data_IF_544722324831
#
_entry.id   IF_544722324831
#
_cell.length_a   1.000
_cell.length_b   1.000
_cell.length_c   1.000
_cell.angle_alpha   90.00
_cell.angle_beta   90.00
_cell.angle_gamma   90.00
#
_symmetry.space_group_name_H-M   'P 1'
#
loop_
_entity.id
_entity.type
_entity.pdbx_description
1 polymer ?
#
# COMPACT_ATOMS: atom_id res chain seq x y z
N UNK A 1 -8.15 27.02 2.36
CA UNK A 1 -6.76 27.04 3.11
C UNK A 1 -6.80 25.84 3.37
N UNK A 2 -6.72 25.18 4.14
CA UNK A 2 -6.58 23.72 5.04
C UNK A 2 -6.63 22.69 3.61
N UNK A 3 -7.38 22.20 3.34
CA UNK A 3 -7.36 21.55 2.30
C UNK A 3 -6.29 21.70 1.13
N UNK A 4 -6.53 22.85 0.99
CA UNK A 4 -4.98 23.08 -0.44
C UNK A 4 -3.95 22.68 0.93
N UNK A 5 -3.58 23.07 1.82
CA UNK A 5 -2.17 22.62 2.27
C UNK A 5 -1.96 21.02 2.76
N UNK A 6 -3.07 20.54 3.27
CA UNK A 6 -3.18 18.87 2.68
C UNK A 6 -2.95 18.26 1.87
N UNK A 7 -2.98 18.72 0.10
CA UNK A 7 -2.80 18.37 -0.89
C UNK A 7 -1.50 18.45 -1.23
N UNK A 8 -1.22 19.70 -0.58
CA UNK A 8 1.07 20.37 -0.70
C UNK A 8 1.17 19.15 0.19
N UNK A 9 0.82 18.31 0.93
CA UNK A 9 1.71 17.96 2.34
C UNK A 9 1.59 16.26 1.36
N UNK A 10 0.16 16.01 0.70
CA UNK A 10 0.16 14.58 0.35
C UNK A 10 1.32 14.43 -0.98
N UNK A 11 1.36 16.00 -1.89
CA UNK A 11 2.33 16.02 -3.13
C UNK A 11 3.97 15.75 -2.04
N UNK A 12 4.37 16.44 -0.88
CA UNK A 12 5.71 16.83 -0.64
C UNK A 12 5.76 15.41 0.03
N UNK A 13 5.22 14.44 0.63
CA UNK A 13 4.93 13.37 1.05
C UNK A 13 5.47 11.71 -0.26
N UNK A 14 4.69 12.04 -1.43
CA UNK A 14 4.21 11.17 -2.41
C UNK A 14 5.59 10.99 -3.46
N UNK A 15 5.84 13.11 -3.72
CA UNK A 15 7.24 13.03 -4.60
C UNK A 15 8.23 13.43 -3.95
N UNK A 16 8.70 13.23 -2.84
CA UNK A 16 9.93 13.18 -2.03
C UNK A 16 11.17 14.37 -2.53
N UNK A 17 10.35 15.78 -2.43
CA UNK A 17 11.51 17.04 -3.35
C UNK A 17 11.99 17.27 -2.60
N UNK A 18 12.29 17.05 -1.15
CA UNK A 18 13.36 17.32 -0.36
C UNK A 18 14.51 16.78 -0.92
N UNK A 19 14.11 14.97 -0.49
CA UNK A 19 15.00 14.10 -1.08
C UNK A 19 16.06 14.43 -2.02
N UNK A 20 15.06 14.17 -3.03
CA UNK A 20 15.76 14.61 -4.52
C UNK A 20 16.57 16.09 -5.22
N UNK A 21 16.53 17.07 -4.44
CA UNK A 21 16.68 17.84 -4.81
C UNK A 21 17.33 18.80 -3.84
N UNK A 22 17.45 18.75 -2.79
CA UNK A 22 17.65 19.12 -1.54
C UNK A 22 18.09 18.35 -0.35
N UNK A 23 18.86 17.44 -0.51
CA UNK A 23 18.79 16.06 0.90
C UNK A 23 19.59 16.94 2.04
N UNK A 24 19.94 17.90 2.00
CA UNK A 24 21.02 18.76 3.20
C UNK A 24 19.86 19.20 4.30
N UNK A 25 18.96 19.58 3.65
CA UNK A 25 17.05 20.07 3.97
C UNK A 25 16.47 18.96 4.97
N UNK A 26 16.69 17.97 4.69
CA UNK A 26 16.28 16.67 5.09
C UNK A 26 16.52 16.47 6.86
N UNK A 27 17.71 16.89 7.79
CA UNK A 27 18.00 16.68 8.68
C UNK A 27 16.74 17.84 9.62
N UNK A 28 16.52 18.88 8.72
CA UNK A 28 15.01 19.71 9.50
C UNK A 28 14.09 19.07 9.75
N UNK A 29 13.84 17.98 9.07
CA UNK A 29 12.42 17.24 9.03
C UNK A 29 11.40 18.37 8.73
N UNK A 30 11.11 19.25 7.31
CA UNK A 30 10.11 20.12 7.00
C UNK A 30 8.96 19.50 6.98
N UNK A 31 8.71 18.47 6.37
CA UNK A 31 7.69 17.61 6.02
C UNK A 31 6.93 17.46 7.41
N UNK A 32 7.77 16.72 8.23
CA UNK A 32 6.83 16.33 9.51
C UNK A 32 6.35 17.78 10.13
N UNK A 33 7.01 19.04 10.39
CA UNK A 33 6.89 20.09 10.73
C UNK A 33 5.35 20.50 9.84
N UNK A 34 5.43 20.81 8.69
CA UNK A 34 4.67 21.39 7.87
C UNK A 34 3.36 20.09 8.12
N UNK A 35 3.27 18.72 8.64
CA UNK A 35 2.68 17.60 8.42
C UNK A 35 1.72 18.81 10.02
N UNK A 36 2.49 18.85 11.01
CA UNK A 36 1.94 18.68 12.23
C UNK A 36 1.26 20.68 12.06
N UNK A 37 1.64 21.38 11.50
CA UNK A 37 0.66 22.57 11.41
C UNK A 37 -0.35 22.20 10.87
N UNK A 38 -0.70 21.74 9.66
CA UNK A 38 -1.66 21.03 8.90
C UNK A 38 -2.65 20.17 9.84
N UNK A 39 -2.20 19.49 10.90
CA UNK A 39 -2.59 18.60 11.50
C UNK A 39 -3.34 19.42 12.52
N UNK A 40 -2.67 20.48 13.16
CA UNK A 40 -3.42 21.69 14.19
C UNK A 40 -4.46 22.24 13.92
N UNK A 41 -4.41 22.85 12.37
CA UNK A 41 -5.57 23.95 11.92
C UNK A 41 -6.85 22.53 11.15
N UNK A 42 -6.55 21.48 10.90
CA UNK A 42 -7.24 20.54 10.38
C UNK A 42 -7.75 19.74 11.86
N UNK A 43 -7.33 19.49 13.11
CA UNK A 43 -8.24 19.56 14.52
C UNK A 43 -8.89 20.05 14.91
N UNK A 44 -8.68 21.75 14.84
CA UNK A 44 -9.62 22.92 15.24
C UNK A 44 -10.80 23.34 14.25
N UNK A 45 -10.52 23.14 12.79
CA UNK A 45 -12.00 22.87 11.93
C UNK A 45 -12.69 21.69 12.08
N UNK A 46 -12.02 20.45 12.45
CA UNK A 46 -12.93 19.37 12.57
C UNK A 46 -13.65 19.50 13.95
N UNK A 47 -13.00 19.91 14.95
CA UNK A 47 -13.74 19.84 16.23
C UNK A 47 -15.05 20.91 15.89
N UNK A 48 -14.27 22.27 15.37
CA UNK A 48 -15.64 23.67 15.51
C UNK A 48 -16.66 22.87 14.08
N UNK A 49 -16.35 22.09 13.41
CA UNK A 49 -17.51 21.41 12.43
C UNK A 49 -18.00 20.39 12.84
N UNK A 50 -18.12 19.83 13.64
CA UNK A 50 -18.46 18.19 14.22
C UNK A 50 -18.03 17.11 13.59
N UNK A 51 -17.23 17.29 12.13
CA UNK A 51 -16.17 16.17 11.89
C UNK A 51 -15.45 15.20 12.56
N UNK A 52 -14.88 15.88 13.81
CA UNK A 52 -14.09 15.21 14.67
C UNK A 52 -14.80 13.61 15.32
N UNK A 53 -16.11 14.05 15.58
CA UNK A 53 -17.15 13.46 16.34
C UNK A 53 -17.60 11.94 15.51
N UNK A 54 -17.67 12.60 14.09
CA UNK A 54 -18.27 11.78 12.81
C UNK A 54 -16.92 10.85 12.71
N UNK A 55 -15.84 10.80 13.11
CA UNK A 55 -14.97 9.99 12.51
C UNK A 55 -14.23 9.06 13.45
N UNK A 56 -14.90 9.05 15.39
CA UNK A 56 -14.01 8.99 16.28
C UNK A 56 -13.51 7.37 16.60
N UNK A 57 -14.69 6.47 15.88
CA UNK A 57 -14.67 4.94 15.58
C UNK A 57 -13.05 4.96 15.29
N UNK A 58 -12.48 5.42 13.83
CA UNK A 58 -11.48 5.39 13.44
C UNK A 58 -10.35 6.05 13.78
N UNK A 59 -10.32 7.08 14.35
CA UNK A 59 -9.24 7.98 15.22
C UNK A 59 -9.20 6.99 16.25
N UNK A 60 -10.40 6.24 17.55
CA UNK A 60 -9.97 4.87 18.04
C UNK A 60 -9.29 4.34 17.57
N UNK A 61 -9.64 3.36 16.36
CA UNK A 61 -8.46 1.79 16.04
C UNK A 61 -7.11 2.75 15.76
N UNK A 62 -6.68 3.48 14.99
CA UNK A 62 -5.51 3.97 15.26
C UNK A 62 -4.87 4.71 16.31
N UNK A 63 -5.66 5.08 17.65
CA UNK A 63 -4.85 5.29 18.76
C UNK A 63 -4.73 4.08 19.58
N UNK A 64 -5.54 2.84 19.48
CA UNK A 64 -5.16 1.47 19.93
C UNK A 64 -4.32 1.07 19.19
N UNK A 65 -4.02 1.44 17.99
CA UNK A 65 -2.79 0.41 17.01
C UNK A 65 -1.70 1.39 17.79
N UNK A 66 -1.77 2.75 17.72
CA UNK A 66 -0.52 3.38 18.69
C UNK A 66 -0.65 2.72 19.90
N UNK A 67 -1.02 2.44 20.30
CA UNK A 67 -0.97 2.18 21.94
C UNK A 67 -0.26 0.48 21.72
N UNK A 68 -0.31 -0.05 21.22
CA UNK A 68 -0.32 -1.29 20.97
C UNK A 68 1.01 -0.79 20.25
N UNK A 69 1.75 -0.22 19.55
CA UNK A 69 3.14 -0.07 19.11
C UNK A 69 4.27 0.20 20.40
N UNK A 70 3.32 1.17 21.20
CA UNK A 70 3.93 1.68 22.33
C UNK A 70 4.15 0.51 23.44
N UNK A 71 2.92 -0.28 23.48
CA UNK A 71 3.13 -1.38 24.65
C UNK A 71 4.13 -2.62 24.04
N UNK A 72 4.18 -2.83 22.50
CA UNK A 72 5.11 -3.62 21.98
C UNK A 72 6.66 -3.50 22.84
N UNK A 73 6.77 -1.98 22.71
CA UNK A 73 8.29 -1.76 22.74
C UNK A 73 8.54 -1.68 24.52
N UNK A 74 7.85 -1.47 25.27
CA UNK A 74 7.36 -1.73 26.98
C UNK A 74 7.61 -3.16 27.38
N UNK A 75 6.91 -4.00 26.63
CA UNK A 75 6.55 -5.26 26.93
C UNK A 75 8.16 -5.72 26.78
N UNK A 76 9.09 -5.67 25.84
CA UNK A 76 10.48 -5.64 25.42
C UNK A 76 11.42 -5.33 26.71
N UNK A 77 10.95 -4.93 27.88
CA UNK A 77 11.76 -4.02 29.09
C UNK A 77 12.21 -3.08 28.56
N UNK A 78 12.13 -2.56 27.10
CA UNK A 78 12.18 -0.97 27.32
C UNK A 78 11.90 0.30 26.89
N UNK A 79 11.13 0.43 27.95
CA UNK A 79 10.53 1.75 27.85
C UNK A 79 10.62 2.95 27.03
N UNK A 80 11.94 3.19 27.01
CA UNK A 80 12.31 4.45 26.19
C UNK A 80 12.27 4.26 24.80
N UNK A 81 11.91 3.32 24.44
CA UNK A 81 11.77 2.59 22.38
C UNK A 81 10.56 2.88 22.33
N UNK A 82 9.49 3.26 23.45
CA UNK A 82 8.14 4.03 23.07
C UNK A 82 8.35 5.16 22.01
N UNK A 83 8.57 6.04 23.06
CA UNK A 83 8.94 7.47 22.08
C UNK A 83 9.11 7.48 20.78
N UNK A 84 10.59 7.26 20.47
CA UNK A 84 11.41 6.62 18.90
C UNK A 84 10.34 6.01 18.36
N UNK A 85 9.30 4.76 18.69
CA UNK A 85 8.53 3.96 17.49
C UNK A 85 6.93 4.82 17.52
N UNK A 86 6.81 5.48 17.91
CA UNK A 86 6.05 6.39 17.85
C UNK A 86 6.40 8.07 16.63
N UNK A 87 7.47 8.21 16.89
CA UNK A 87 8.09 8.84 15.69
C UNK A 87 8.08 8.40 14.81
N UNK A 88 8.78 7.29 14.44
CA UNK A 88 8.68 6.15 13.37
C UNK A 88 7.65 6.18 12.94
N UNK A 89 6.33 6.07 13.48
CA UNK A 89 5.38 5.95 12.85
C UNK A 89 4.57 7.42 12.72
N UNK A 90 5.19 8.38 13.02
CA UNK A 90 4.23 9.54 12.54
C UNK A 90 4.20 10.02 11.72
N UNK A 91 4.62 9.89 10.72
CA UNK A 91 4.27 9.86 9.08
C UNK A 91 3.15 9.14 8.57
N UNK A 92 2.99 8.09 8.44
CA UNK A 92 1.67 7.44 8.18
C UNK A 92 0.30 7.73 9.40
N UNK A 93 0.39 8.27 10.20
CA UNK A 93 -0.36 8.90 11.58
C UNK A 93 -0.79 10.12 11.42
N UNK A 94 -0.20 10.99 10.84
CA UNK A 94 -0.74 12.33 10.43
C UNK A 94 -1.45 12.47 9.29
N UNK A 95 -0.46 11.55 8.29
CA UNK A 95 -0.98 11.69 7.27
C UNK A 95 -2.86 10.64 7.12
N UNK A 96 -3.49 9.92 7.65
CA UNK A 96 -3.68 9.57 7.65
C UNK A 96 -4.97 10.33 8.80
N UNK A 97 -4.99 10.98 9.83
CA UNK A 97 -5.73 11.66 10.48
C UNK A 97 -5.73 13.19 9.74
N UNK A 98 -5.09 13.76 9.04
CA UNK A 98 -5.38 14.73 8.15
C UNK A 98 -6.32 14.52 7.05
N UNK A 99 -6.18 13.55 6.20
CA UNK A 99 -6.64 12.69 5.27
C UNK A 99 -8.20 12.70 5.79
N UNK A 100 -8.81 11.64 7.15
CA UNK A 100 -9.75 11.37 7.23
C UNK A 100 -10.83 13.02 7.83
N UNK A 101 -9.70 14.12 8.48
CA UNK A 101 -10.85 14.85 8.55
C UNK A 101 -10.82 16.18 7.11
N UNK A 102 -9.77 16.21 6.60
CA UNK A 102 -10.39 17.55 5.81
C UNK A 102 -10.52 16.86 4.65
N UNK A 103 -10.54 15.77 3.91
CA UNK A 103 -11.55 14.98 3.16
C UNK A 103 -13.16 15.01 3.36
N UNK A 104 -13.88 15.63 3.12
CA UNK A 104 -14.91 15.78 3.76
C UNK A 104 -16.32 16.03 2.65
N UNK A 105 -15.84 15.87 1.40
CA UNK A 105 -16.75 15.41 0.15
C UNK A 105 -15.58 14.97 -1.01
N UNK A 106 -16.73 14.49 -2.09
CA UNK A 106 -16.42 14.00 -2.89
C UNK A 106 -15.87 14.58 -3.48
N UNK A 107 -15.77 15.69 -3.78
CA UNK A 107 -14.68 16.74 -4.95
C UNK A 107 -13.43 16.58 -4.54
N UNK A 108 -13.38 16.61 -3.01
CA UNK A 108 -11.67 16.59 -2.37
C UNK A 108 -11.57 15.49 -2.64
N UNK A 109 -12.21 14.21 -2.12
CA UNK A 109 -12.15 13.32 -2.37
C UNK A 109 -11.53 12.33 -4.15
N UNK A 110 -12.08 13.09 -4.89
CA UNK A 110 -11.53 12.97 -6.26
C UNK A 110 -10.39 13.93 -6.33
N UNK A 111 -9.99 15.19 -5.87
CA UNK A 111 -8.82 15.83 -5.99
C UNK A 111 -7.68 15.24 -5.35
N UNK A 112 -7.89 14.97 -4.43
CA UNK A 112 -6.60 14.10 -3.43
C UNK A 112 -6.29 13.08 -4.10
N UNK A 113 -7.13 11.86 -4.70
CA UNK A 113 -6.80 10.38 -5.74
C UNK A 113 -6.44 11.16 -7.11
N UNK A 114 -6.62 12.28 -7.74
CA UNK A 114 -6.32 12.51 -8.76
C UNK A 114 -5.24 12.90 -8.52
N UNK A 115 -4.66 14.03 -7.80
CA UNK A 115 -3.07 14.06 -7.29
C UNK A 115 -2.12 12.96 -6.79
N UNK A 116 -2.94 11.85 -6.30
CA UNK A 116 -2.36 10.83 -5.79
C UNK A 116 -1.40 9.99 -7.09
N UNK A 117 -2.94 10.07 -8.36
CA UNK A 117 -2.30 9.49 -9.48
C UNK A 117 -1.54 10.53 -10.20
N UNK A 118 -1.34 11.58 -10.00
CA UNK A 118 -0.17 12.43 -10.98
C UNK A 118 0.90 12.53 -10.32
N UNK A 119 1.11 12.41 -9.11
CA UNK A 119 2.36 12.22 -8.15
C UNK A 119 3.03 10.69 -8.94
N UNK A 120 2.75 9.52 -9.23
CA UNK A 120 2.78 7.86 -9.16
C UNK A 120 3.05 8.35 -10.60
N UNK A 121 2.35 9.47 -11.53
CA UNK A 121 2.66 9.23 -13.11
C UNK A 121 3.68 10.58 -13.74
N UNK A 122 4.08 11.02 -12.74
CA UNK A 122 5.39 11.92 -12.29
C UNK A 122 6.62 11.37 -12.00
N UNK A 123 6.53 10.37 -11.22
CA UNK A 123 7.58 9.66 -10.47
C UNK A 123 8.01 8.48 -11.75
N UNK A 124 6.73 7.95 -12.63
CA UNK A 124 6.72 6.83 -13.14
C UNK A 124 7.14 7.35 -14.99
N UNK A 125 7.01 8.50 -15.16
CA UNK A 125 8.13 9.18 -16.52
C UNK A 125 9.38 9.18 -15.71
N UNK A 126 9.79 9.89 -14.42
CA UNK A 126 10.98 9.96 -13.75
C UNK A 126 11.94 8.91 -14.10
N UNK A 127 11.47 8.07 -14.02
CA UNK A 127 11.77 6.15 -13.44
C UNK A 127 12.09 5.55 -15.27
N UNK A 128 11.30 5.80 -15.92
CA UNK A 128 11.31 5.54 -17.57
C UNK A 128 12.19 6.45 -18.23
N UNK A 129 12.36 7.84 -17.99
CA UNK A 129 13.23 8.24 -18.22
C UNK A 129 14.71 8.00 -17.81
N UNK A 130 15.35 7.58 -16.48
CA UNK A 130 16.08 7.48 -16.01
C UNK A 130 16.48 5.97 -16.28
N UNK A 131 15.54 4.96 -16.89
CA UNK A 131 15.75 3.64 -17.66
C UNK A 131 16.47 4.11 -18.92
N UNK A 132 15.99 4.60 -20.04
CA UNK A 132 16.12 4.71 -21.05
C UNK A 132 17.08 5.74 -21.11
N UNK A 133 17.23 6.85 -21.28
CA UNK A 133 17.95 7.99 -21.45
C UNK A 133 18.75 8.36 -20.09
N UNK A 134 18.72 7.30 -18.85
CA UNK A 134 20.21 8.03 -18.07
C UNK A 134 19.37 8.89 -17.06
N UNK A 135 18.53 9.68 -17.24
CA UNK A 135 18.28 10.61 -16.00
C UNK A 135 17.69 10.50 -14.65
N UNK A 136 19.22 10.90 -13.93
CA UNK A 136 18.91 10.31 -12.13
C UNK A 136 19.71 8.74 -12.22
N UNK A 137 19.63 8.29 -13.30
CA UNK A 137 20.37 6.70 -13.01
C UNK A 137 20.27 6.30 -11.45
N UNK A 138 21.44 6.87 -10.97
CA UNK A 138 21.62 6.26 -9.83
C UNK A 138 21.02 6.23 -8.93
N UNK A 139 19.69 7.51 -8.90
CA UNK A 139 18.87 7.52 -7.84
C UNK A 139 17.40 6.65 -7.82
N UNK A 140 17.48 6.60 -9.26
CA UNK A 140 16.15 6.01 -9.75
C UNK A 140 16.19 4.45 -10.11
N UNK A 141 17.66 4.06 -10.93
CA UNK A 141 17.24 2.75 -11.22
C UNK A 141 18.31 1.96 -10.38
N UNK A 142 17.94 0.62 -10.02
CA UNK A 142 18.92 0.00 -8.97
C UNK A 142 18.96 -1.54 -9.95
N UNK A 143 20.48 -1.77 -9.64
CA UNK A 143 21.11 -3.09 -10.30
C UNK A 143 20.77 -4.71 -9.40
N UNK A 144 19.95 -5.34 -9.46
CA UNK A 144 20.42 -6.67 -8.49
C UNK A 144 20.84 -7.80 -9.35
N UNK A 145 22.11 -8.09 -8.68
CA UNK A 145 22.73 -9.09 -9.14
C UNK A 145 22.05 -10.56 -8.87
N UNK A 146 22.24 -11.02 -9.74
CA UNK A 146 21.57 -12.80 -9.73
C UNK A 146 23.28 -13.39 -8.84
N UNK A 147 22.84 -14.42 -8.04
CA UNK A 147 23.48 -15.09 -6.99
C UNK A 147 24.80 -15.55 -8.14
N UNK A 148 25.48 -14.61 -8.63
CA UNK A 148 26.91 -15.49 -9.15
C UNK A 148 27.62 -15.89 -7.71
N UNK A 149 28.27 -16.66 -7.91
CA UNK A 149 28.86 -17.61 -6.55
C UNK A 149 30.24 -16.75 -6.49
N UNK A 150 30.54 -15.50 -7.34
CA UNK A 150 31.71 -15.06 -7.39
C UNK A 150 31.94 -13.98 -7.08
N UNK A 151 32.85 -13.72 -6.03
CA UNK A 151 32.80 -12.12 -5.65
C UNK A 151 33.56 -11.00 -6.20
N UNK A 152 33.99 -11.25 -7.50
CA UNK A 152 34.57 -9.85 -8.65
C UNK A 152 34.19 -9.59 -9.55
N UNK A 153 32.83 -9.48 -10.06
CA UNK A 153 32.29 -9.33 -11.25
C UNK A 153 31.62 -7.56 -10.96
N UNK A 154 32.80 -7.08 -11.15
CA UNK A 154 32.30 -5.53 -11.27
C UNK A 154 31.66 -4.96 -12.36
N UNK A 155 30.29 -4.59 -12.89
CA UNK A 155 29.56 -4.37 -14.32
C UNK A 155 29.64 -3.55 -14.08
N UNK A 156 30.01 -2.82 -15.32
CA UNK A 156 30.15 -1.43 -15.81
C UNK A 156 28.93 -1.26 -15.98
N UNK A 157 29.11 0.47 -15.41
CA UNK A 157 27.58 1.30 -15.27
C UNK A 157 27.21 2.01 -16.55
N UNK A 158 27.26 1.29 -18.05
CA UNK A 158 27.34 1.45 -18.82
C UNK A 158 26.26 0.28 -19.57
N UNK A 159 25.96 -0.71 -18.95
CA UNK A 159 25.59 -1.41 -19.95
C UNK A 159 23.97 -1.64 -18.96
N UNK A 160 22.93 -1.06 -20.16
CA UNK A 160 21.62 -1.37 -20.17
C UNK A 160 20.85 -2.27 -21.09
N UNK A 161 20.01 -3.23 -20.38
CA UNK A 161 19.92 -3.83 -19.25
C UNK A 161 20.23 -5.46 -19.39
N UNK A 162 20.39 -6.34 -18.18
CA UNK A 162 20.62 -7.58 -18.10
C UNK A 162 19.40 -8.42 -17.57
N UNK A 163 18.86 -8.82 -19.01
CA UNK A 163 17.85 -10.36 -18.26
C UNK A 163 17.91 -11.41 -18.17
N UNK A 164 18.14 -11.88 -16.57
CA UNK A 164 18.01 -12.92 -16.28
C UNK A 164 18.32 -13.48 -14.94
N UNK A 165 18.02 -14.63 -14.33
CA UNK A 165 18.38 -15.82 -13.50
C UNK A 165 19.54 -16.27 -13.58
N UNK A 166 20.11 -15.87 -15.11
CA UNK A 166 21.11 -17.12 -15.30
C UNK A 166 22.68 -16.28 -14.73
N UNK A 167 22.93 -15.31 -13.81
CA UNK A 167 23.77 -14.54 -13.42
C UNK A 167 24.15 -13.02 -14.17
N UNK A 168 23.41 -12.50 -14.61
CA UNK A 168 23.39 -11.31 -14.74
C UNK A 168 22.88 -10.28 -14.22
N UNK A 169 22.74 -9.17 -14.23
CA UNK A 169 22.26 -7.91 -13.89
C UNK A 169 20.66 -7.65 -13.82
N UNK A 170 19.63 -7.33 -13.36
CA UNK A 170 18.20 -7.18 -13.73
C UNK A 170 18.39 -5.67 -12.65
N UNK A 171 18.26 -4.79 -13.95
CA UNK A 171 17.94 -3.23 -13.75
C UNK A 171 16.53 -3.09 -13.50
N UNK A 172 16.05 -2.20 -11.96
CA UNK A 172 14.73 -2.14 -12.21
C UNK A 172 14.63 -0.50 -11.28
N UNK A 173 13.52 -0.32 -11.76
CA UNK A 173 13.40 1.03 -11.62
C UNK A 173 12.56 1.51 -10.10
N UNK A 174 13.07 2.29 -9.31
CA UNK A 174 12.26 2.52 -7.84
C UNK A 174 12.01 4.34 -8.10
N UNK A 175 12.19 4.74 -6.73
CA UNK A 175 11.81 6.29 -6.57
C UNK A 175 12.56 6.62 -5.48
N UNK A 176 12.26 7.60 -5.15
CA UNK A 176 12.68 8.22 -3.84
C UNK A 176 11.79 7.72 -2.60
N UNK A 177 12.81 8.09 -1.15
CA UNK A 177 11.73 7.85 0.50
C UNK A 177 11.31 6.93 0.43
N UNK A 178 9.95 6.49 0.48
CA UNK A 178 9.44 4.82 1.41
C UNK A 178 8.93 4.35 -0.10
N UNK A 179 9.49 4.98 -1.62
CA UNK A 179 9.18 4.34 -2.56
C UNK A 179 10.63 3.76 -3.38
N UNK A 180 11.43 3.70 -2.46
CA UNK A 180 13.01 3.31 -3.00
C UNK A 180 13.36 2.10 -3.13
N UNK A 181 11.87 1.63 -2.90
CA UNK A 181 12.07 -0.38 -3.01
C UNK A 181 11.17 -0.18 -4.48
N UNK A 182 11.65 -0.92 -5.92
CA UNK A 182 11.04 -1.30 -7.10
C UNK A 182 9.58 -1.82 -6.74
N UNK A 183 9.42 -2.74 -5.42
CA UNK A 183 8.56 -3.37 -5.42
C UNK A 183 7.13 -2.44 -4.94
N UNK A 184 7.78 -1.70 -3.90
CA UNK A 184 6.79 -0.53 -2.94
C UNK A 184 6.71 0.35 -4.23
N UNK A 185 6.87 1.33 -4.93
CA UNK A 185 7.34 1.63 -6.31
C UNK A 185 5.80 0.96 -6.86
N UNK A 186 6.07 -0.31 -7.54
CA UNK A 186 4.83 -0.96 -8.12
C UNK A 186 3.60 -1.08 -7.08
N UNK A 187 3.59 -0.99 -5.94
CA UNK A 187 3.06 -1.08 -5.21
C UNK A 187 1.91 -0.08 -5.13
N UNK A 188 2.73 1.31 -4.85
CA UNK A 188 1.86 2.10 -5.14
C UNK A 188 1.10 2.81 -6.46
N UNK A 189 1.84 2.12 -7.63
CA UNK A 189 1.23 2.12 -8.63
C UNK A 189 -0.37 1.22 -8.87
N UNK A 190 -0.52 0.10 -8.31
CA UNK A 190 -0.97 -0.92 -8.11
C UNK A 190 -1.99 0.13 -7.63
N UNK A 191 -1.75 0.79 -6.85
CA UNK A 191 -2.99 1.36 -5.19
C UNK A 191 -3.56 2.25 -6.60
N UNK A 192 -3.60 3.17 -7.24
CA UNK A 192 -3.59 4.27 -7.83
C UNK A 192 -4.76 3.81 -9.08
N UNK A 193 -3.93 2.86 -9.58
CA UNK A 193 -4.43 2.45 -11.25
C UNK A 193 -6.28 2.40 -11.25
N UNK A 194 -6.89 1.36 -9.92
CA UNK A 194 -8.24 2.06 -10.16
C UNK A 194 -8.82 3.55 -9.83
N UNK A 195 -8.02 4.35 -9.18
CA UNK A 195 -8.43 5.51 -8.89
C UNK A 195 -8.31 6.52 -10.51
N UNK A 196 -7.84 6.24 -10.97
CA UNK A 196 -7.45 6.88 -12.56
C UNK A 196 -9.03 6.54 -13.28
N UNK A 197 -10.06 5.44 -13.01
CA UNK A 197 -11.38 5.58 -13.20
C UNK A 197 -12.27 6.31 -12.98
N UNK A 198 -11.95 6.94 -11.80
CA UNK A 198 -12.54 7.75 -11.55
C UNK A 198 -13.04 9.26 -11.97
N UNK A 199 -12.00 9.79 -13.39
CA UNK A 199 -11.62 11.21 -14.12
C UNK A 199 -12.54 10.40 -15.59
N UNK A 200 -13.06 9.02 -15.79
CA UNK A 200 -13.83 8.50 -16.73
C UNK A 200 -15.15 9.40 -16.94
N UNK A 201 -15.23 10.03 -18.47
CA UNK A 201 -15.90 10.73 -18.67
C UNK A 201 -16.73 10.23 -20.19
N UNK A 202 -18.50 10.34 -19.59
CA UNK A 202 -19.22 9.57 -20.29
C UNK A 202 -19.54 10.03 -21.86
N UNK A 203 -19.41 9.55 -23.13
CA UNK A 203 -19.24 10.00 -24.09
C UNK A 203 -18.31 10.63 -24.85
N UNK A 204 -17.07 10.71 -24.24
CA UNK A 204 -15.72 11.65 -24.40
C UNK A 204 -14.51 11.02 -24.54
N UNK A 205 -14.55 10.00 -26.00
CA UNK A 205 -13.16 9.06 -26.17
C UNK A 205 -11.58 9.78 -26.25
N UNK A 206 -12.11 10.67 -26.79
CA UNK A 206 -10.69 11.40 -27.01
C UNK A 206 -10.24 12.12 -25.16
N UNK A 207 -10.66 12.43 -24.71
CA UNK A 207 -10.69 12.99 -23.32
C UNK A 207 -10.26 11.87 -22.53
N UNK A 208 -11.19 10.67 -22.50
CA UNK A 208 -10.63 9.48 -21.93
C UNK A 208 -9.20 9.12 -21.41
N UNK A 209 -8.94 9.21 -23.42
CA UNK A 209 -7.38 9.04 -23.71
C UNK A 209 -6.42 9.62 -22.95
N UNK A 210 -6.53 10.45 -23.19
CA UNK A 210 -5.22 11.46 -22.65
C UNK A 210 -5.27 11.28 -21.03
N UNK A 211 -6.31 11.40 -20.58
CA UNK A 211 -6.41 11.62 -19.19
C UNK A 211 -6.95 9.70 -18.10
N UNK A 212 -6.85 8.80 -18.84
CA UNK A 212 -7.03 7.40 -18.22
C UNK A 212 -6.14 7.01 -19.00
N UNK A 213 -5.91 6.84 -20.24
CA UNK A 213 -5.30 5.44 -21.52
C UNK A 213 -3.86 5.67 -21.36
N UNK A 214 -3.66 6.80 -21.26
CA UNK A 214 -2.53 7.28 -21.67
C UNK A 214 -1.60 7.09 -20.27
N UNK A 215 -1.79 8.07 -19.24
CA UNK A 215 -1.83 7.71 -17.78
C UNK A 215 -1.33 5.66 -17.47
N UNK A 216 -2.48 5.26 -17.57
CA UNK A 216 -2.87 4.36 -17.28
C UNK A 216 -1.39 3.21 -18.23
N UNK A 217 -1.34 3.25 -19.57
CA UNK A 217 -0.25 2.44 -19.67
C UNK A 217 1.14 3.34 -19.20
N UNK A 218 1.51 4.77 -19.22
CA UNK A 218 2.98 4.98 -18.50
C UNK A 218 3.09 4.26 -17.23
N UNK A 219 1.67 4.19 -16.00
CA UNK A 219 1.79 3.16 -14.73
C UNK A 219 2.27 1.87 -15.10
N UNK A 220 1.73 1.07 -16.23
CA UNK A 220 1.89 -0.31 -16.17
C UNK A 220 3.15 -0.40 -16.97
N UNK A 221 3.79 0.48 -18.15
CA UNK A 221 4.85 0.47 -18.12
C UNK A 221 5.86 0.04 -17.42
N UNK A 222 5.70 1.42 -16.61
CA UNK A 222 7.05 1.76 -15.03
C UNK A 222 6.66 0.59 -14.26
N UNK A 223 5.64 -0.13 -14.19
CA UNK A 223 5.67 -1.36 -13.06
C UNK A 223 6.15 -2.42 -14.00
N UNK A 224 6.22 -2.66 -14.95
CA UNK A 224 6.91 -3.93 -15.97
C UNK A 224 8.09 -3.41 -15.60
N UNK A 225 8.79 -2.34 -15.65
CA UNK A 225 10.35 -1.47 -15.47
C UNK A 225 10.99 -2.29 -13.82
N UNK A 226 9.58 -2.25 -13.22
CA UNK A 226 10.17 -2.49 -11.64
C UNK A 226 10.06 -4.11 -11.42
N UNK A 227 9.92 -4.89 -12.47
CA UNK A 227 9.91 -6.39 -12.09
C UNK A 227 9.28 -7.19 -11.08
N UNK A 228 8.22 -6.50 -10.32
CA UNK A 228 7.24 -7.00 -9.32
C UNK A 228 6.59 -7.55 -9.47
N UNK A 229 6.65 -9.15 -9.20
CA UNK A 229 5.78 -10.30 -8.93
C UNK A 229 4.37 -10.07 -8.22
N UNK A 230 4.32 -9.22 -7.47
CA UNK A 230 3.87 -8.81 -6.59
C UNK A 230 2.77 -7.86 -6.92
N UNK A 231 2.95 -6.81 -7.80
CA UNK A 231 2.59 -5.83 -8.75
C UNK A 231 1.50 -6.70 -9.59
N UNK A 232 2.42 -7.70 -9.87
CA UNK A 232 1.49 -8.67 -11.01
C UNK A 232 0.08 -9.35 -10.50
N UNK A 233 0.50 -9.46 -9.32
CA UNK A 233 -0.64 -10.94 -8.31
C UNK A 233 -1.65 -9.54 -8.33
N UNK A 234 -0.86 -8.23 -7.90
CA UNK A 234 -2.08 -7.30 -7.46
C UNK A 234 -2.95 -6.95 -8.70
N UNK A 235 -2.16 -6.44 -9.90
CA UNK A 235 -3.12 -6.08 -10.87
C UNK A 235 -3.97 -7.45 -11.65
N UNK A 236 -3.42 -9.05 -11.05
CA UNK A 236 -4.61 -10.05 -11.53
C UNK A 236 -6.06 -9.84 -10.73
N UNK A 237 -5.54 -9.40 -9.45
CA UNK A 237 -6.56 -9.54 -8.07
C UNK A 237 -7.90 -8.50 -8.74
N UNK A 238 -7.33 -7.01 -8.96
CA UNK A 238 -8.09 -5.90 -9.41
C UNK A 238 -8.97 -5.72 -10.47
N UNK A 239 -8.39 -6.62 -11.90
CA UNK A 239 -8.75 -7.05 -13.28
C UNK A 239 -9.86 -8.09 -12.77
N UNK A 240 -9.38 -9.43 -12.04
CA UNK A 240 -10.49 -10.41 -11.20
C UNK A 240 -11.68 -9.48 -10.79
N UNK A 241 -11.66 -8.82 -9.11
CA UNK A 241 -12.78 -8.12 -8.83
C UNK A 241 -13.33 -6.98 -9.73
N UNK A 242 -12.84 -6.35 -10.17
CA UNK A 242 -13.15 -5.66 -11.32
C UNK A 242 -14.23 -6.18 -12.71
N UNK A 243 -13.74 -6.92 -13.19
CA UNK A 243 -14.22 -7.66 -14.20
C UNK A 243 -15.80 -8.53 -13.81
N UNK A 244 -15.53 -9.55 -12.67
CA UNK A 244 -16.67 -10.28 -11.85
C UNK A 244 -17.82 -9.59 -11.89
N UNK A 245 -17.78 -8.51 -11.78
CA UNK A 245 -19.08 -7.34 -11.33
C UNK A 245 -19.67 -6.69 -12.74
N UNK A 246 -19.22 -7.15 -13.88
CA UNK A 246 -19.74 -6.37 -15.19
C UNK A 246 -19.74 -8.04 -16.18
N UNK A 247 -18.82 -8.51 -16.35
CA UNK A 247 -18.70 -9.92 -16.70
C UNK A 247 -19.39 -10.65 -16.36
N UNK A 248 -19.80 -11.28 -14.97
CA UNK A 248 -19.61 -12.56 -14.36
C UNK A 248 -18.36 -13.19 -13.87
N UNK A 249 -18.58 -14.32 -13.56
CA UNK A 249 -17.32 -14.99 -12.63
C UNK A 249 -16.56 -15.94 -13.79
N UNK A 250 -17.01 -16.51 -14.78
CA UNK A 250 -16.21 -17.36 -15.78
C UNK A 250 -15.65 -16.61 -16.85
N UNK A 251 -16.16 -15.55 -17.22
CA UNK A 251 -15.62 -14.25 -18.14
C UNK A 251 -14.64 -14.01 -17.59
N UNK A 252 -15.13 -13.19 -16.33
CA UNK A 252 -13.59 -12.91 -15.73
C UNK A 252 -12.33 -13.62 -15.21
N UNK A 253 -12.78 -14.85 -15.44
CA UNK A 253 -11.55 -16.09 -15.25
C UNK A 253 -10.84 -16.31 -16.11
N UNK A 254 -11.62 -16.33 -17.33
CA UNK A 254 -11.15 -16.43 -18.82
C UNK A 254 -10.16 -15.34 -18.98
N UNK A 255 -10.43 -14.22 -18.84
CA UNK A 255 -9.52 -12.82 -19.09
C UNK A 255 -8.32 -12.96 -18.03
N UNK A 256 -8.67 -13.13 -16.60
CA UNK A 256 -7.40 -13.87 -15.81
C UNK A 256 -6.46 -14.48 -16.51
N UNK A 257 -6.97 -15.45 -16.50
CA UNK A 257 -6.16 -16.86 -17.67
C UNK A 257 -5.33 -16.12 -18.65
N UNK A 258 -5.72 -15.37 -19.87
CA UNK A 258 -5.28 -14.79 -20.87
C UNK A 258 -4.20 -13.52 -20.40
N UNK A 259 -4.55 -13.15 -19.04
CA UNK A 259 -3.27 -11.68 -18.36
C UNK A 259 -2.27 -12.64 -18.46
N UNK A 260 -2.70 -13.95 -17.69
CA UNK A 260 -1.44 -14.70 -16.84
C UNK A 260 -0.20 -15.42 -18.29
N UNK A 261 -1.47 -15.88 -19.74
CA UNK A 261 -0.14 -15.93 -20.55
C UNK A 261 0.50 -14.74 -20.86
N UNK A 262 -0.28 -13.49 -20.89
CA UNK A 262 0.51 -12.47 -21.36
C UNK A 262 1.49 -11.79 -20.74
N UNK A 263 1.23 -12.25 -19.39
CA UNK A 263 2.22 -11.66 -18.55
C UNK A 263 3.62 -12.65 -18.90
N UNK A 264 3.31 -14.06 -19.12
CA UNK A 264 4.62 -15.08 -18.96
C UNK A 264 5.45 -14.99 -20.25
N UNK A 265 4.14 -14.59 -21.58
CA UNK A 265 4.61 -14.14 -22.78
C UNK A 265 5.54 -12.52 -23.11
N UNK A 266 4.99 -11.84 -22.28
CA UNK A 266 5.50 -10.66 -22.48
C UNK A 266 6.98 -10.54 -21.69
N UNK A 267 7.63 -11.53 -20.91
CA UNK A 267 8.58 -11.60 -19.55
C UNK A 267 8.59 -10.40 -18.43
N UNK A 268 7.39 -10.39 -17.98
CA UNK A 268 6.95 -9.60 -17.31
C UNK A 268 7.51 -9.58 -15.78
N UNK A 269 8.00 -10.62 -15.60
CA UNK A 269 8.63 -11.24 -14.52
C UNK A 269 10.43 -10.72 -14.67
N UNK A 270 10.94 -10.44 -15.91
CA UNK A 270 12.46 -10.28 -16.15
C UNK A 270 12.97 -11.80 -16.04
N UNK A 271 12.45 -12.74 -16.91
CA UNK A 271 13.05 -13.99 -16.19
C UNK A 271 12.99 -14.71 -15.32
N UNK A 272 12.77 -14.27 -14.44
CA UNK A 272 12.58 -14.24 -13.14
C UNK A 272 11.29 -15.29 -12.78
N UNK A 273 11.45 -16.62 -12.30
CA UNK A 273 10.60 -17.72 -12.22
C UNK A 273 9.66 -17.43 -10.55
N UNK A 274 8.56 -17.82 -11.06
CA UNK A 274 7.85 -18.14 -9.87
C UNK A 274 8.17 -19.50 -8.56
N UNK A 275 9.02 -19.80 -9.00
CA UNK A 275 9.22 -21.51 -8.66
C UNK A 275 9.62 -21.00 -7.15
N UNK A 276 9.22 -21.80 -5.94
CA UNK A 276 9.66 -21.81 -4.55
C UNK A 276 10.74 -22.07 -4.77
N UNK A 277 11.87 -22.47 -5.24
CA UNK A 277 13.43 -23.08 -4.95
C UNK A 277 13.83 -21.76 -5.34
N UNK A 278 13.47 -20.87 -5.73
CA UNK A 278 14.40 -19.62 -5.56
C UNK A 278 15.48 -18.97 -4.35
N UNK A 279 16.36 -18.99 -4.37
CA UNK A 279 16.57 -18.30 -3.19
C UNK A 279 15.90 -16.80 -2.65
N UNK A 280 15.12 -16.13 -3.66
CA UNK A 280 14.87 -14.92 -2.98
C UNK A 280 13.20 -15.61 -2.28
N UNK A 281 12.85 -16.44 -2.59
CA UNK A 281 11.43 -17.45 -2.38
C UNK A 281 11.53 -17.82 -1.08
N UNK A 282 12.61 -18.81 -0.96
CA UNK A 282 13.24 -19.37 0.40
C UNK A 282 13.59 -18.79 1.39
N UNK A 283 14.39 -17.43 1.19
CA UNK A 283 14.37 -16.71 2.02
C UNK A 283 13.20 -15.83 2.80
N UNK A 284 12.28 -15.68 2.23
CA UNK A 284 10.99 -15.36 2.70
C UNK A 284 10.57 -16.28 3.24
N UNK A 285 10.14 -17.42 2.99
CA UNK A 285 9.47 -19.08 3.57
C UNK A 285 10.50 -18.53 5.20
N UNK A 286 11.36 -18.29 4.99
CA UNK A 286 12.09 -18.79 6.31
C UNK A 286 11.98 -17.46 7.18
N UNK A 287 12.01 -16.23 7.22
CA UNK A 287 11.42 -15.21 7.54
C UNK A 287 9.78 -15.26 8.15
N UNK A 288 8.98 -15.82 7.20
CA UNK A 288 7.75 -15.88 8.25
C UNK A 288 7.71 -17.46 9.05
N UNK A 289 8.84 -18.24 8.92
CA UNK A 289 8.67 -19.24 9.93
C UNK A 289 9.49 -18.63 10.81
N UNK A 290 10.11 -17.65 10.96
CA UNK A 290 10.89 -16.97 12.01
C UNK A 290 9.60 -15.73 12.70
N UNK A 291 9.00 -15.34 11.69
CA UNK A 291 7.60 -14.67 12.34
C UNK A 291 6.81 -15.08 13.02
N UNK A 292 6.57 -16.23 13.17
CA UNK A 292 5.66 -17.16 13.58
C UNK A 292 6.33 -18.22 14.85
N UNK A 293 7.68 -18.22 14.63
CA UNK A 293 8.49 -18.50 16.08
C UNK A 293 8.27 -16.96 16.88
N UNK A 294 8.39 -15.62 16.62
CA UNK A 294 8.15 -14.49 17.51
C UNK A 294 6.83 -14.59 18.03
N UNK A 295 5.50 -14.56 17.32
CA UNK A 295 4.47 -14.83 17.71
C UNK A 295 4.19 -15.93 18.90
N UNK A 296 4.81 -16.70 18.73
CA UNK A 296 5.16 -18.07 19.43
C UNK A 296 5.39 -17.81 21.11
N UNK A 297 6.86 -17.43 20.82
CA UNK A 297 7.77 -16.85 21.99
C UNK A 297 6.65 -15.21 22.52
N UNK A 298 6.14 -14.14 21.58
CA UNK A 298 5.90 -13.36 22.48
C UNK A 298 4.21 -12.70 22.31
N UNK A 299 3.28 -13.92 22.21
CA UNK A 299 1.96 -13.88 21.41
C UNK A 299 0.96 -12.85 21.75
N UNK A 300 1.07 -12.06 22.50
CA UNK A 300 0.12 -10.68 22.73
C UNK A 300 0.70 -9.06 22.27
N UNK A 301 1.59 -8.87 22.60
CA UNK A 301 2.38 -7.51 21.92
C UNK A 301 3.79 -8.17 21.28
N UNK A 302 4.46 -8.96 20.98
CA UNK A 302 5.24 -9.37 19.97
C UNK A 302 6.62 -8.84 20.89
N UNK A 303 7.44 -9.08 19.63
CA UNK A 303 9.06 -9.14 19.94
C UNK A 303 9.15 -7.64 20.12
N UNK A 304 8.28 -6.51 19.35
CA UNK A 304 8.43 -4.76 19.64
C UNK A 304 8.30 -4.34 18.45
N UNK A 305 7.88 -3.57 18.31
CA UNK A 305 7.81 -2.47 16.83
C UNK A 305 9.47 -1.97 16.46
N UNK A 306 9.50 -2.33 15.23
CA UNK A 306 10.63 -2.63 14.49
C UNK A 306 12.14 -3.41 15.07
N UNK A 307 11.39 -4.01 15.75
CA UNK A 307 12.44 -5.28 15.86
C UNK A 307 12.33 -6.90 14.77
N UNK A 308 11.70 -6.61 14.25
CA UNK A 308 12.06 -7.61 13.11
C UNK A 308 13.22 -8.53 12.93
N UNK A 309 14.11 -7.28 12.53
CA UNK A 309 15.50 -7.92 11.95
C UNK A 309 16.36 -7.91 13.35
N UNK A 310 16.04 -7.20 14.38
CA UNK A 310 16.58 -8.02 15.77
C UNK A 310 17.02 -9.08 16.15
N UNK A 311 15.90 -9.90 15.17
CA UNK A 311 15.50 -11.22 15.42
C UNK A 311 16.33 -12.24 14.30
N UNK A 312 16.16 -12.27 12.88
CA UNK A 312 15.96 -12.42 11.78
C UNK A 312 16.87 -11.24 10.85
N UNK A 313 17.75 -12.01 10.37
CA UNK A 313 18.45 -11.07 8.93
C UNK A 313 17.90 -10.69 7.72
N UNK A 314 16.60 -10.63 7.28
CA UNK A 314 15.66 -10.04 6.67
C UNK A 314 14.69 -9.83 7.73
N UNK A 315 14.00 -9.18 6.71
CA UNK A 315 12.88 -8.14 7.56
C UNK A 315 11.60 -9.70 6.68
N UNK A 316 10.52 -9.64 7.09
CA UNK A 316 9.69 -10.46 6.97
C UNK A 316 9.33 -10.50 5.78
N UNK A 317 9.05 -9.87 4.94
CA UNK A 317 8.50 -9.76 3.29
C UNK A 317 7.49 -10.26 3.39
N UNK A 318 6.30 -9.65 4.18
CA UNK A 318 4.96 -9.69 4.26
C UNK A 318 4.69 -8.95 5.40
N UNK A 319 3.58 -8.37 5.19
CA UNK A 319 3.04 -7.22 5.84
C UNK A 319 2.15 -7.87 7.19
N UNK A 320 1.88 -8.84 6.73
CA UNK A 320 0.82 -9.62 7.77
C UNK A 320 1.32 -10.00 8.97
N UNK A 321 2.80 -11.00 8.43
CA UNK A 321 3.66 -11.38 9.58
C UNK A 321 4.67 -10.74 9.94
N UNK A 322 4.48 -9.56 9.44
CA UNK A 322 5.80 -8.45 9.92
C UNK A 322 4.80 -7.39 11.70
N UNK A 323 3.10 -8.01 11.22
CA UNK A 323 2.53 -6.98 12.13
C UNK A 323 2.41 -8.07 13.49
N UNK A 324 2.35 -9.18 13.03
CA UNK A 324 1.82 -10.03 14.02
C UNK A 324 3.21 -10.57 14.59
N UNK A 325 4.45 -10.43 14.31
CA UNK A 325 5.72 -10.71 14.92
C UNK A 325 5.87 -9.38 15.81
N UNK A 326 6.01 -8.38 15.20
CA UNK A 326 6.20 -7.30 16.10
C UNK A 326 5.24 -6.58 17.41
N UNK A 327 4.02 -6.64 16.73
CA UNK A 327 3.01 -6.30 17.73
C UNK A 327 2.49 -7.14 18.40
N UNK A 328 2.34 -8.76 18.35
CA UNK A 328 1.74 -9.59 18.44
C UNK A 328 0.41 -9.69 18.55
N UNK A 329 -0.53 -10.31 18.55
CA UNK A 329 -2.13 -10.66 18.91
C UNK A 329 -2.40 -9.10 18.79
N UNK A 330 -2.46 -8.63 19.96
CA UNK A 330 -2.82 -7.60 20.96
C UNK A 330 -2.94 -6.38 19.27
N UNK A 331 -1.80 -5.71 18.66
CA UNK A 331 -1.61 -5.07 17.45
C UNK A 331 -2.32 -6.08 16.21
N UNK A 332 -2.07 -6.90 15.61
CA UNK A 332 -2.72 -7.21 14.76
C UNK A 332 -4.02 -7.30 14.54
N UNK A 333 -4.41 -7.01 15.83
CA UNK A 333 -6.17 -7.06 15.66
C UNK A 333 -6.60 -5.76 15.50
N UNK A 334 -5.76 -4.52 15.99
CA UNK A 334 -6.37 -3.44 15.54
C UNK A 334 -5.95 -3.03 14.11
N UNK A 335 -4.43 -3.55 13.51
CA UNK A 335 -4.11 -2.97 12.49
C UNK A 335 -5.16 -3.66 11.06
N UNK A 336 -5.42 -5.00 11.28
CA UNK A 336 -6.55 -6.20 10.25
C UNK A 336 -7.69 -5.04 10.55
N UNK A 337 -7.46 -4.94 11.76
CA UNK A 337 -9.44 -4.10 12.46
C UNK A 337 -9.89 -2.96 11.58
N UNK A 338 -8.80 -2.17 11.47
CA UNK A 338 -8.89 -1.22 10.21
C UNK A 338 -9.01 -1.46 9.04
N UNK A 339 -8.11 -2.34 8.56
CA UNK A 339 -8.33 -2.89 7.02
C UNK A 339 -9.64 -3.73 6.65
N UNK A 340 -9.96 -4.52 7.44
CA UNK A 340 -11.47 -4.86 7.68
C UNK A 340 -12.64 -4.09 7.22
N UNK A 341 -12.57 -2.90 8.49
CA UNK A 341 -13.45 -2.29 8.36
C UNK A 341 -13.65 -1.57 7.61
N UNK A 342 -12.86 -0.96 6.61
CA UNK A 342 -12.66 -0.06 5.18
C UNK A 342 -13.24 -1.11 4.60
N UNK A 343 -12.92 -2.09 4.25
CA UNK A 343 -12.93 -3.24 3.32
C UNK A 343 -14.70 -3.01 3.40
N UNK A 344 -15.37 -3.62 4.59
CA UNK A 344 -16.89 -3.24 4.97
C UNK A 344 -17.58 -2.75 4.43
N UNK A 345 -16.69 -1.05 4.78
CA UNK A 345 -17.82 0.15 4.51
C UNK A 345 -18.08 0.50 3.36
N UNK A 346 -16.62 -0.01 2.29
CA UNK A 346 -16.27 0.10 1.15
C UNK A 346 -17.56 -0.43 0.39
N UNK A 347 -17.05 -2.05 0.78
CA UNK A 347 -18.59 -2.96 0.13
C UNK A 347 -19.73 -2.53 -0.08
N UNK A 348 -20.55 -1.99 1.72
CA UNK A 348 -21.65 -1.29 1.72
C UNK A 348 -21.72 0.17 0.98
N UNK A 349 -20.94 0.78 0.89
CA UNK A 349 -21.30 2.11 0.11
C UNK A 349 -21.42 2.08 -1.40
N UNK A 350 -20.98 0.99 -1.68
CA UNK A 350 -21.33 0.35 -3.40
C UNK A 350 -22.46 -0.52 -3.20
N UNK A 351 -22.77 -1.09 -2.51
CA UNK A 351 -24.45 -1.76 -2.41
C UNK A 351 -25.84 -1.35 -2.02
N UNK A 352 -25.52 -0.03 -0.86
CA UNK A 352 -26.26 1.32 -0.56
C UNK A 352 -26.69 2.37 -1.29
N UNK A 353 -25.73 2.85 -2.04
CA UNK A 353 -25.67 4.16 -2.83
C UNK A 353 -25.97 3.63 -4.34
N UNK A 354 -26.55 4.45 -4.39
CA UNK A 354 -27.87 4.78 -6.62
C UNK A 354 -26.47 3.93 -7.29
N UNK A 355 -26.83 3.57 -8.46
CA UNK A 355 -25.55 2.85 -9.11
C UNK A 355 -24.76 3.44 -10.14
N UNK A 356 -25.70 5.02 -10.49
CA UNK A 356 -24.92 6.30 -11.37
C UNK A 356 -23.89 6.95 -10.42
N UNK A 357 -24.23 7.01 -9.45
CA UNK A 357 -24.12 7.92 -8.26
C UNK A 357 -22.43 8.07 -7.84
N UNK A 358 -21.70 9.04 -7.73
CA UNK A 358 -20.11 9.23 -7.87
C UNK A 358 -19.73 8.58 -6.74
N UNK A 359 -20.57 8.15 -5.36
CA UNK A 359 -20.54 7.37 -3.89
C UNK A 359 -19.76 6.29 -4.46
N UNK A 360 -20.86 5.57 -4.92
CA UNK A 360 -21.07 4.24 -5.30
C UNK A 360 -19.50 3.95 -5.71
N UNK A 361 -19.31 4.98 -6.90
CA UNK A 361 -18.33 5.16 -8.25
C UNK A 361 -16.68 4.70 -7.20
N UNK A 362 -16.99 5.99 -6.30
CA UNK A 362 -15.68 5.79 -5.73
C UNK A 362 -15.27 4.41 -4.64
N UNK A 363 -16.48 4.61 -4.04
CA UNK A 363 -16.14 2.89 -3.05
C UNK A 363 -16.20 1.82 -3.83
N UNK A 364 -16.57 1.46 -5.07
CA UNK A 364 -15.62 0.57 -5.50
C UNK A 364 -14.31 0.34 -6.14
N UNK A 365 -14.10 1.69 -6.45
CA UNK A 365 -12.63 1.97 -7.12
C UNK A 365 -11.45 2.32 -5.97
N UNK A 366 -11.71 2.41 -4.55
CA UNK A 366 -11.08 2.55 -3.68
C UNK A 366 -11.12 1.22 -3.09
N UNK A 367 -11.63 0.17 -3.06
CA UNK A 367 -11.82 -0.88 -2.75
C UNK A 367 -11.14 -1.74 -3.43
N UNK A 368 -11.21 -1.78 -4.98
CA UNK A 368 -9.97 -2.51 -5.56
C UNK A 368 -8.90 -2.39 -5.38
N UNK A 369 -8.61 -0.70 -4.97
CA UNK A 369 -7.40 -0.18 -4.86
C UNK A 369 -6.62 -0.92 -3.47
N UNK A 370 -7.43 -0.82 -2.59
CA UNK A 370 -7.46 -1.61 -1.04
C UNK A 370 -6.74 -3.29 -1.23
N UNK A 371 -7.85 -3.95 -1.97
CA UNK A 371 -7.90 -5.19 -2.56
C UNK A 371 -6.00 -5.55 -3.49
N UNK A 372 -5.74 -4.53 -4.33
CA UNK A 372 -4.75 -4.57 -5.27
C UNK A 372 -3.08 -4.33 -3.93
N UNK A 373 -3.79 -3.66 -3.69
CA UNK A 373 -2.45 -2.90 -2.59
C UNK A 373 -2.34 -4.30 -1.29
N UNK A 374 -3.44 -4.85 -0.96
CA UNK A 374 -3.12 -5.76 0.11
C UNK A 374 -2.60 -7.35 -0.37
N UNK A 375 -3.03 -7.38 -1.77
CA UNK A 375 -2.28 -8.40 -2.27
C UNK A 375 -0.81 -8.37 -2.79
N UNK A 376 -0.05 -7.05 -2.78
CA UNK A 376 1.29 -6.91 -2.93
C UNK A 376 1.57 -7.03 -1.44
N UNK A 377 1.18 -6.43 -0.74
CA UNK A 377 1.37 -6.65 0.97
C UNK A 377 1.81 -7.72 1.47
N UNK A 378 1.22 -8.64 0.87
CA UNK A 378 2.04 -10.34 1.21
C UNK A 378 2.86 -10.62 0.89
N UNK A 379 4.04 -9.80 -0.05
CA UNK A 379 5.04 -9.95 -0.58
C UNK A 379 5.94 -8.86 -0.17
N UNK A 380 5.80 -8.02 0.97
CA UNK A 380 6.28 -6.60 1.45
C UNK A 380 6.28 -6.47 2.61
N UNK A 381 6.80 -5.76 3.37
CA UNK A 381 7.09 -5.52 4.55
C UNK A 381 6.44 -4.47 4.84
N UNK A 382 5.70 -3.61 4.32
CA UNK A 382 4.93 -2.28 4.40
C UNK A 382 3.26 -2.37 5.19
N UNK A 383 3.67 -2.46 6.60
CA UNK A 383 2.69 -2.49 7.62
C UNK A 383 2.11 -1.43 7.93
N UNK A 384 3.42 -0.37 8.15
CA UNK A 384 3.38 0.89 9.07
C UNK A 384 3.95 2.35 7.44
N UNK A 385 3.63 1.88 6.64
CA UNK A 385 3.81 2.95 5.80
C UNK A 385 3.01 3.80 5.39
N UNK A 386 3.35 5.62 5.11
CA UNK A 386 2.43 5.99 4.59
C UNK A 386 1.00 5.90 3.15
N UNK A 387 1.27 4.70 2.53
CA UNK A 387 0.94 4.77 1.68
C UNK A 387 -0.54 3.80 1.80
N UNK A 388 0.12 2.86 2.89
CA UNK A 388 -1.62 1.98 3.65
C UNK A 388 -2.79 3.06 4.08
N UNK A 389 -1.63 3.93 4.81
CA UNK A 389 -2.73 5.01 5.96
C UNK A 389 -3.56 5.65 5.32
N UNK A 390 -3.07 6.68 4.23
CA UNK A 390 -3.39 7.52 3.10
C UNK A 390 -4.70 6.66 2.05
N UNK A 391 -4.47 5.34 1.99
CA UNK A 391 -5.54 5.21 1.42
C UNK A 391 -6.85 4.39 2.17
N UNK A 392 -6.62 4.07 3.30
CA UNK A 392 -7.48 3.77 4.31
C UNK A 392 -7.87 4.87 4.62
N UNK A 393 -7.71 6.32 4.56
CA UNK A 393 -7.92 7.46 5.01
C UNK A 393 -8.83 7.93 4.13
N UNK A 394 -8.29 7.89 2.58
CA UNK A 394 -9.35 8.07 1.51
C UNK A 394 -10.56 7.27 1.16
N UNK A 395 -10.28 5.65 1.97
CA UNK A 395 -11.80 4.49 1.80
C UNK A 395 -12.98 5.07 3.27
N UNK A 396 -11.95 5.75 4.42
CA UNK A 396 -12.90 6.34 5.30
C UNK A 396 -13.93 7.59 4.89
N UNK A 397 -13.01 8.60 4.01
CA UNK A 397 -13.45 9.65 3.79
C UNK A 397 -14.55 9.24 2.61
N UNK A 398 -14.66 9.14 1.80
CA UNK A 398 -15.46 7.78 1.11
C UNK A 398 -17.03 7.30 1.84
N UNK A 399 -16.63 6.54 2.61
CA UNK A 399 -17.67 5.91 3.14
C UNK A 399 -18.78 7.12 3.86
N UNK A 400 -18.19 8.22 4.75
CA UNK A 400 -18.67 9.34 5.43
C UNK A 400 -19.34 10.14 4.31
N UNK A 401 -18.77 10.18 2.88
CA UNK A 401 -19.15 11.08 1.41
C UNK A 401 -20.61 10.54 1.95
N UNK A 402 -20.62 9.43 1.62
CA UNK A 402 -22.05 7.95 1.21
C UNK A 402 -23.00 8.75 2.08
N UNK A 403 -22.36 7.99 3.79
CA UNK A 403 -23.14 7.94 4.95
C UNK A 403 -24.22 9.58 4.61
N UNK A 404 -23.40 11.15 4.54
CA UNK A 404 -24.38 12.23 4.81
C UNK A 404 -25.14 11.83 3.47
N UNK A 405 -25.17 11.87 2.18
CA UNK A 405 -25.97 11.64 1.20
C UNK A 405 -27.06 10.46 1.54
N UNK A 406 -27.25 9.51 2.28
CA UNK A 406 -28.46 8.70 2.91
C UNK A 406 -28.50 9.45 4.14
N UNK A 407 -27.64 10.31 5.07
CA UNK A 407 -28.68 10.83 6.01
C UNK A 407 -29.44 11.99 5.77
N UNK A 408 -29.57 12.64 4.35
CA UNK A 408 -30.10 13.87 4.15
C UNK A 408 -31.32 13.41 2.73
N UNK A 409 -31.35 12.15 2.72
CA UNK A 409 -32.63 11.11 2.48
C UNK A 409 -33.20 10.63 3.38
N UNK A 410 -34.20 10.89 4.49
CA UNK A 410 -34.59 10.57 5.55
C UNK A 410 -35.03 8.98 5.51
N UNK A 411 -34.78 8.34 4.38
CA UNK A 411 -35.53 6.52 3.91
C UNK A 411 -34.43 5.54 5.05
N UNK A 412 -33.32 6.39 4.79
CA UNK A 412 -31.63 5.38 4.87
C UNK A 412 -31.37 5.93 5.73
N UNK A 413 -31.11 5.22 7.16
CA UNK A 413 -30.23 5.21 8.39
C UNK A 413 -29.01 3.83 7.72
N UNK A 414 -27.46 4.82 8.00
CA UNK A 414 -26.76 4.06 7.52
C UNK A 414 -26.48 2.76 8.83
N UNK A 415 -25.86 1.50 7.96
CA UNK A 415 -26.02 0.69 9.04
C UNK A 415 -25.18 0.63 9.89
N UNK A 416 -25.34 -0.32 11.04
CA UNK A 416 -23.69 -0.15 11.84
C UNK A 416 -23.27 -1.57 10.69
N UNK A 417 -21.83 -1.40 10.71
CA UNK A 417 -20.86 -2.23 10.28
C UNK A 417 -20.29 -3.37 11.95
N UNK A 418 -20.59 -4.47 11.51
CA UNK A 418 -20.08 -5.46 12.21
C UNK A 418 -19.04 -5.86 11.94
N UNK A 419 -17.91 -5.65 12.35
CA UNK A 419 -16.14 -5.60 11.80
C UNK A 419 -15.44 -6.74 12.78
N UNK A 420 -15.78 -6.79 14.43
CA UNK A 420 -14.64 -7.42 15.07
C UNK A 420 -14.76 -9.10 14.99
N UNK A 421 -15.98 -9.59 14.52
CA UNK A 421 -15.98 -11.33 14.08
C UNK A 421 -15.80 -11.14 12.77
N UNK A 422 -15.60 -10.03 12.04
CA UNK A 422 -14.86 -10.57 10.73
C UNK A 422 -13.13 -10.68 11.03
N UNK A 423 -12.65 -9.56 11.68
CA UNK A 423 -11.40 -9.04 12.19
C UNK A 423 -10.91 -9.86 12.44
N UNK A 424 -11.21 -11.08 13.64
CA UNK A 424 -10.83 -12.44 14.22
C UNK A 424 -11.01 -13.48 13.16
N UNK A 425 -11.69 -13.73 12.30
CA UNK A 425 -11.97 -14.78 11.56
C UNK A 425 -10.47 -14.39 10.47
N UNK A 426 -10.58 -13.01 9.70
CA UNK A 426 -9.31 -12.54 9.00
C UNK A 426 -7.64 -12.99 9.56
N UNK A 427 -7.66 -12.58 10.86
CA UNK A 427 -6.61 -12.66 11.84
C UNK A 427 -6.18 -14.53 11.48
N UNK A 428 -7.37 -15.22 12.20
CA UNK A 428 -7.11 -16.71 12.68
C UNK A 428 -6.61 -17.19 11.01
N UNK A 429 -7.55 -16.99 9.71
CA UNK A 429 -6.82 -17.22 8.55
C UNK A 429 -5.72 -17.07 8.10
N UNK A 430 -5.56 -15.73 8.12
CA UNK A 430 -4.37 -15.29 7.71
C UNK A 430 -2.98 -16.00 8.65
N UNK A 431 -2.89 -16.25 9.81
CA UNK A 431 -1.93 -17.00 10.58
C UNK A 431 -2.33 -18.44 10.24
N UNK A 432 -3.15 -19.23 9.87
CA UNK A 432 -3.21 -20.32 9.38
C UNK A 432 -2.63 -20.83 8.17
N UNK A 433 -3.09 -19.88 7.48
CA UNK A 433 -2.85 -19.66 6.07
C UNK A 433 -1.06 -20.00 5.84
N UNK A 434 -0.40 -18.84 6.25
CA UNK A 434 0.88 -18.62 6.66
C UNK A 434 1.81 -19.69 7.06
N UNK A 435 0.98 -20.60 8.50
CA UNK A 435 1.60 -21.53 8.94
C UNK A 435 1.45 -22.97 7.80
N UNK A 436 0.60 -22.97 7.30
CA UNK A 436 0.41 -23.91 6.62
C UNK A 436 1.39 -24.42 5.02
N UNK A 437 1.71 -22.72 4.91
CA UNK A 437 2.78 -22.52 3.47
C UNK A 437 3.86 -22.55 4.17
N UNK A 438 4.25 -22.33 5.40
CA UNK A 438 6.05 -22.56 5.79
C UNK A 438 6.04 -24.17 6.10
N UNK A 439 4.75 -24.57 6.66
CA UNK A 439 5.01 -25.84 6.86
C UNK A 439 5.07 -27.03 5.92
N UNK A 440 4.15 -26.53 4.72
CA UNK A 440 4.20 -27.37 3.66
C UNK A 440 5.75 -27.19 2.93
N UNK A 441 6.17 -26.67 2.65
CA UNK A 441 7.45 -25.88 2.35
C UNK A 441 8.52 -26.88 2.83
N UNK A 442 9.00 -26.16 4.29
CA UNK A 442 9.86 -27.62 5.05
C UNK A 442 9.33 -29.08 5.32
N UNK A 443 7.92 -29.22 4.45
CA UNK A 443 8.00 -30.42 4.19
C UNK A 443 8.87 -31.38 2.94
N UNK A 444 8.70 -30.58 2.00
CA UNK A 444 9.79 -30.79 0.70
C UNK A 444 11.41 -30.26 0.95
N UNK A 445 11.17 -29.40 1.70
CA UNK A 445 13.19 -29.72 1.50
C UNK A 445 13.66 -30.09 2.89
N UNK A 446 13.28 -30.95 3.76
CA UNK A 446 13.85 -32.18 4.58
C UNK A 446 13.37 -33.49 4.01
#
# INVERSE_FOLDING_TARGET
MIFTSYLILLALTFLHPIEAFAPQLAEYRPVLVFSLIVLAFSIFDAVRTGVMAARARHLLLLGALMTAIVLSRVATGWAGGALPALIEFSAPTLLFVVTILVVTSIERLRMACGLLVLCMVLLSVAGIAAYHDGFMRDDLVVAEHGQVTDELAVVPSDVIPADDDSGTTLWRIHSWGFLSDPNDFSQAIVMVLPMLMGAWLRRRSVRNLVRIWVPCALLVYASYLTHSRGAILGLGVIMLFGLMRKLGGVRAGILLALFGVAVAVLGFTGGRSFSSGEASAGGRIAAWSEGLVMLGAHPIFGVGFGNFTEHFYYTAHNSFVLCFAELGLFGYFFWVGMIVLSLKEMGQAAELSPVDSPERRWAVLLRLSLLGFLTCALFLSRTFQPTLYVLLGLCIASWHCAQKTWNDNVETQAPDVPWIGSTLRVMFISIVVIYLIVRYQNAFVA
#
